data_IF_811333512644
#
_entry.id   IF_811333512644
#
_cell.length_a   1.000
_cell.length_b   1.000
_cell.length_c   1.000
_cell.angle_alpha   90.00
_cell.angle_beta   90.00
_cell.angle_gamma   90.00
#
_symmetry.space_group_name_H-M   'P 1'
#
loop_
_entity.id
_entity.type
_entity.pdbx_description
1 polymer ?
#
# COMPACT_ATOMS: atom_id res chain seq x y z
N UNK A 1 -6.49 -25.91 -28.18
CA UNK A 1 -5.44 -24.77 -27.84
C UNK A 1 -5.53 -24.80 -26.00
N UNK A 2 -4.62 -25.56 -25.25
CA UNK A 2 -4.04 -25.61 -24.13
C UNK A 2 -3.32 -24.55 -23.21
N UNK A 3 -4.12 -23.89 -22.58
CA UNK A 3 -3.45 -23.11 -21.45
C UNK A 3 -4.07 -23.15 -20.33
N UNK A 4 -3.38 -24.74 -19.18
CA UNK A 4 -3.44 -24.08 -17.80
C UNK A 4 -3.36 -22.87 -17.34
N UNK A 5 -4.40 -22.43 -16.47
CA UNK A 5 -3.98 -21.38 -15.38
C UNK A 5 -4.92 -21.99 -14.36
N UNK A 6 -3.82 -23.36 -14.06
CA UNK A 6 -4.14 -23.70 -12.63
C UNK A 6 -3.95 -22.40 -11.59
N UNK A 7 -4.79 -22.01 -11.01
CA UNK A 7 -4.91 -21.13 -10.19
C UNK A 7 -4.33 -22.10 -9.03
N UNK A 8 -2.88 -21.64 -8.92
CA UNK A 8 -2.14 -22.62 -8.07
C UNK A 8 -2.64 -21.62 -6.22
N UNK A 9 -3.55 -22.08 -5.81
CA UNK A 9 -3.79 -22.18 -4.13
C UNK A 9 -2.60 -22.53 -3.79
N UNK A 10 -2.03 -21.96 -2.39
CA UNK A 10 -1.26 -22.12 -1.14
C UNK A 10 0.28 -21.88 -2.01
N UNK A 11 0.81 -20.39 -2.06
CA UNK A 11 1.76 -20.01 -1.05
C UNK A 11 1.18 -18.65 0.02
N UNK A 12 0.83 -18.53 1.08
CA UNK A 12 0.99 -17.56 2.13
C UNK A 12 2.44 -16.88 2.22
N UNK A 13 3.04 -16.80 1.30
CA UNK A 13 4.32 -16.50 1.02
C UNK A 13 4.62 -14.90 2.17
N UNK A 14 5.39 -14.45 2.81
CA UNK A 14 5.28 -13.41 3.40
C UNK A 14 6.18 -12.48 2.63
N UNK A 15 5.24 -11.67 1.35
CA UNK A 15 5.82 -11.03 0.19
C UNK A 15 6.58 -9.75 0.99
N UNK A 16 7.55 -9.72 0.66
CA UNK A 16 8.26 -8.92 0.90
C UNK A 16 8.60 -7.75 0.25
N UNK A 17 7.97 -6.08 0.88
CA UNK A 17 7.96 -5.05 -0.25
C UNK A 17 9.63 -4.44 -0.03
N UNK A 18 10.13 -4.44 -0.97
CA UNK A 18 11.18 -3.31 -0.44
C UNK A 18 11.11 -1.80 -0.62
N UNK A 19 11.63 -1.10 -0.03
CA UNK A 19 11.42 0.13 0.30
C UNK A 19 13.11 0.94 0.59
N UNK A 20 13.45 1.86 -0.07
CA UNK A 20 14.70 2.58 -0.30
C UNK A 20 14.69 3.07 1.45
N UNK A 21 16.34 2.88 1.91
CA UNK A 21 16.50 2.83 3.06
C UNK A 21 16.40 4.38 3.42
N UNK A 22 16.36 5.37 2.67
CA UNK A 22 16.71 6.92 2.83
C UNK A 22 14.92 7.48 3.17
N UNK A 23 14.19 6.35 2.95
CA UNK A 23 12.68 6.76 3.41
C UNK A 23 12.07 6.20 4.47
N UNK A 24 12.63 4.85 5.02
CA UNK A 24 12.89 4.40 5.90
C UNK A 24 12.57 5.00 7.32
N UNK A 25 13.47 6.01 7.44
CA UNK A 25 13.14 7.54 8.38
C UNK A 25 12.03 8.14 8.66
N UNK A 26 11.56 8.45 7.19
CA UNK A 26 10.59 9.26 6.84
C UNK A 26 9.17 8.52 7.31
N UNK A 27 9.33 7.03 6.44
CA UNK A 27 7.94 6.48 6.97
C UNK A 27 8.09 5.91 8.14
N UNK A 28 8.80 5.94 8.83
CA UNK A 28 8.66 5.81 10.50
C UNK A 28 8.12 7.08 11.21
N UNK A 29 8.80 7.85 10.88
CA UNK A 29 7.87 9.55 11.23
C UNK A 29 6.45 9.53 11.11
N UNK A 30 6.23 9.12 9.85
CA UNK A 30 4.55 8.78 9.15
C UNK A 30 3.96 7.92 10.09
N UNK A 31 4.31 7.03 10.55
CA UNK A 31 3.61 5.86 10.87
C UNK A 31 3.01 6.75 12.06
N UNK A 32 4.50 7.09 13.01
CA UNK A 32 3.93 7.37 14.56
C UNK A 32 3.05 8.66 14.46
N UNK A 33 3.48 9.89 13.50
CA UNK A 33 2.39 10.92 13.75
C UNK A 33 1.03 10.63 13.18
N UNK A 34 0.52 9.79 12.45
CA UNK A 34 -0.35 9.66 11.90
C UNK A 34 -1.24 8.60 13.07
N UNK A 35 -0.53 7.70 14.05
CA UNK A 35 -0.90 7.32 14.90
C UNK A 35 -1.28 5.71 14.27
N UNK A 36 -0.42 5.14 13.58
CA UNK A 36 -0.28 3.54 12.97
C UNK A 36 0.34 2.82 13.70
N UNK A 37 -0.52 1.66 14.20
CA UNK A 37 0.09 0.55 14.70
C UNK A 37 1.50 0.16 14.40
N UNK A 38 1.62 -0.15 13.07
CA UNK A 38 3.17 -0.61 12.64
C UNK A 38 3.30 -0.31 10.83
N UNK A 39 4.16 -0.28 10.37
CA UNK A 39 4.45 0.00 8.99
C UNK A 39 3.34 -0.70 7.98
N UNK A 40 3.33 -1.96 8.55
CA UNK A 40 2.57 -2.95 7.84
C UNK A 40 0.87 -2.49 7.82
N UNK A 41 0.74 -2.16 8.85
CA UNK A 41 -0.79 -1.40 9.20
C UNK A 41 -0.79 -0.21 8.27
N UNK A 42 0.35 0.45 8.06
CA UNK A 42 -0.35 1.52 7.05
C UNK A 42 -0.21 1.37 5.83
N UNK A 43 1.02 0.21 5.26
CA UNK A 43 0.73 -0.26 4.15
C UNK A 43 -0.55 -0.70 3.46
N UNK A 44 -0.89 -1.41 4.83
CA UNK A 44 -2.61 -2.19 4.50
C UNK A 44 -3.65 -1.40 4.18
N UNK A 45 -3.60 -0.26 5.02
CA UNK A 45 -4.46 0.90 4.71
C UNK A 45 -4.61 1.34 3.31
N UNK A 46 -3.18 1.82 3.16
CA UNK A 46 -2.89 2.47 1.72
C UNK A 46 -3.25 2.07 0.28
N UNK A 47 -3.36 0.35 0.35
CA UNK A 47 -3.50 -0.56 -0.76
C UNK A 47 -4.82 -0.30 -0.82
N UNK A 48 -5.26 -1.01 0.59
CA UNK A 48 -6.81 -0.60 0.64
C UNK A 48 -7.67 -0.04 0.06
N UNK A 49 -7.47 1.45 0.63
CA UNK A 49 -7.58 2.55 -0.21
C UNK A 49 -7.48 2.85 -1.68
N UNK A 50 -6.63 2.05 -1.89
CA UNK A 50 -6.05 2.64 -3.70
C UNK A 50 -7.35 1.31 -4.48
N UNK A 51 -7.11 0.35 -3.57
CA UNK A 51 -7.63 -0.91 -4.66
C UNK A 51 -9.59 -0.24 -4.37
N UNK A 52 -9.99 0.17 -3.31
CA UNK A 52 -11.40 0.60 -3.28
C UNK A 52 -11.45 2.02 -4.54
N UNK A 53 -10.69 2.58 -4.34
CA UNK A 53 -11.00 3.87 -5.45
C UNK A 53 -10.97 3.87 -7.09
N UNK A 54 -10.04 2.33 -7.10
CA UNK A 54 -10.11 1.84 -8.15
C UNK A 54 -11.19 0.83 -8.21
N UNK A 55 -11.89 0.34 -7.69
CA UNK A 55 -13.34 -0.14 -7.64
C UNK A 55 -14.49 0.51 -7.91
N UNK A 56 -14.66 1.81 -7.32
CA UNK A 56 -15.69 2.82 -7.64
C UNK A 56 -15.31 3.68 -8.47
N UNK A 57 -14.11 3.50 -9.50
CA UNK A 57 -14.27 3.99 -11.12
C UNK A 57 -13.28 5.47 -10.65
N UNK A 58 -12.99 5.85 -9.30
CA UNK A 58 -12.38 7.15 -8.78
C UNK A 58 -11.19 6.84 -9.52
N UNK A 59 -10.58 8.33 -10.12
CA UNK A 59 -9.22 8.39 -10.95
C UNK A 59 -8.55 8.98 -9.37
N UNK A 60 -7.90 8.72 -9.33
CA UNK A 60 -6.35 9.29 -8.20
C UNK A 60 -5.89 9.98 -9.48
N UNK A 61 -6.13 11.53 -9.11
CA UNK A 61 -5.07 12.60 -9.60
C UNK A 61 -3.65 12.74 -8.93
N UNK A 62 -2.70 12.03 -9.58
CA UNK A 62 -1.38 11.40 -9.11
C UNK A 62 0.21 12.69 -10.24
N UNK A 63 0.57 13.54 -9.23
CA UNK A 63 0.62 13.09 -7.40
C UNK A 63 -0.34 13.62 -6.83
N UNK A 64 -0.55 12.82 -5.54
CA UNK A 64 -1.55 13.66 -4.44
C UNK A 64 -1.52 14.52 -4.09
N UNK A 65 -2.16 15.76 -3.79
CA UNK A 65 -2.08 17.05 -2.97
C UNK A 65 -2.59 16.75 -1.82
N UNK A 66 -1.17 17.27 -0.78
CA UNK A 66 -0.90 17.00 0.28
C UNK A 66 -1.77 18.44 0.87
N UNK A 67 -2.35 18.30 1.73
CA UNK A 67 -3.17 19.61 2.43
C UNK A 67 -2.60 19.65 3.44
N UNK A 68 -2.06 20.47 3.98
CA UNK A 68 -0.72 20.74 5.32
C UNK A 68 -2.01 21.48 6.18
N UNK A 69 -2.21 21.03 7.15
CA UNK A 69 -2.77 21.94 8.63
C UNK A 69 -2.23 22.49 9.09
N UNK A 70 -2.15 24.01 8.90
CA UNK A 70 -1.46 25.03 9.65
C UNK A 70 -1.69 24.67 11.29
#
# INVERSE_FOLDING_TARGET
>A
MNTESEVTQNQQGKRTTSVRLEHLDTLERIVRDFGFKDRSHFFQLCTDALLQAHRDGSRLDWPPRFVVRD
#
